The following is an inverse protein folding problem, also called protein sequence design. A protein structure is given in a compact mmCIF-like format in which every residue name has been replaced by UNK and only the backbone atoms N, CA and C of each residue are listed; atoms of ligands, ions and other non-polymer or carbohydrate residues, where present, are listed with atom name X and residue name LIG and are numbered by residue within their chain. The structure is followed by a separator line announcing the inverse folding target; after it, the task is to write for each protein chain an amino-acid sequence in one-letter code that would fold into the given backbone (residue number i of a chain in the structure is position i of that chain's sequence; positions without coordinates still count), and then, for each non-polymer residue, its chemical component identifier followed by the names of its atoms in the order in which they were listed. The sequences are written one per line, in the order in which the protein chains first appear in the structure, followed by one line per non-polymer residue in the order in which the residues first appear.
data_IF_423259778394
#
_entry.id   IF_423259778394
#
_cell.length_a   1.000
_cell.length_b   1.000
_cell.length_c   1.000
_cell.angle_alpha   90.00
_cell.angle_beta   90.00
_cell.angle_gamma   90.00
#
_symmetry.space_group_name_H-M   'P 1'
#
loop_
_entity.id
_entity.type
_entity.pdbx_description
1 polymer ?
#
# COMPACT_ATOMS: atom_id res chain seq x y z
N UNK A 1 78.44 -10.05 -9.58
CA UNK A 1 77.00 -10.57 -10.84
C UNK A 1 76.11 -11.10 -9.67
N UNK A 2 76.02 -12.43 -9.17
CA UNK A 2 75.12 -12.94 -8.69
C UNK A 2 74.47 -12.44 -7.81
N UNK A 3 74.71 -11.80 -6.95
CA UNK A 3 74.13 -11.10 -5.38
C UNK A 3 73.04 -10.48 -5.83
N UNK A 4 73.65 -9.44 -7.11
CA UNK A 4 72.47 -8.33 -7.68
C UNK A 4 71.11 -8.69 -8.49
N UNK A 5 71.31 -10.22 -8.58
CA UNK A 5 70.47 -11.10 -9.49
C UNK A 5 69.60 -11.67 -8.31
N UNK A 6 69.64 -12.19 -7.44
CA UNK A 6 69.20 -13.06 -6.20
C UNK A 6 68.04 -11.81 -5.40
N UNK A 7 68.78 -10.50 -5.66
CA UNK A 7 68.15 -9.34 -5.22
C UNK A 7 66.75 -8.57 -5.79
N UNK A 8 67.20 -8.69 -7.31
CA UNK A 8 65.71 -8.57 -7.94
C UNK A 8 64.71 -10.25 -7.94
N UNK A 9 64.93 -11.35 -7.72
CA UNK A 9 64.48 -12.16 -7.48
C UNK A 9 63.02 -11.80 -6.63
N UNK A 10 63.89 -11.80 -5.51
CA UNK A 10 63.31 -12.10 -4.28
C UNK A 10 62.60 -10.80 -4.28
N UNK A 11 62.58 -9.74 -4.59
CA UNK A 11 61.97 -8.42 -5.15
C UNK A 11 60.71 -8.69 -5.51
N UNK A 12 60.94 -9.27 -6.85
CA UNK A 12 60.02 -9.56 -7.60
C UNK A 12 58.91 -10.66 -6.95
N UNK A 13 59.03 -11.80 -6.07
CA UNK A 13 58.60 -12.27 -5.32
C UNK A 13 57.34 -11.90 -4.75
N UNK A 14 58.63 -11.30 -3.77
CA UNK A 14 57.61 -10.27 -2.71
C UNK A 14 56.24 -9.27 -3.56
N UNK A 15 57.07 -8.57 -4.07
CA UNK A 15 55.58 -8.20 -5.19
C UNK A 15 54.25 -8.80 -5.78
N UNK A 16 54.87 -10.05 -6.22
CA UNK A 16 53.59 -11.41 -6.67
C UNK A 16 52.53 -11.42 -4.97
N UNK A 17 53.70 -11.76 -4.49
CA UNK A 17 52.59 -11.98 -2.85
C UNK A 17 51.93 -10.80 -2.74
N UNK A 18 52.52 -9.71 -2.61
CA UNK A 18 51.43 -8.54 -2.20
C UNK A 18 50.60 -8.20 -3.04
N UNK A 19 50.47 -8.37 -4.33
CA UNK A 19 49.50 -8.21 -5.31
C UNK A 19 48.44 -9.69 -5.09
N UNK A 20 48.74 -11.12 -5.27
CA UNK A 20 48.15 -11.94 -4.27
C UNK A 20 47.19 -11.48 -3.38
N UNK A 21 47.95 -11.12 -2.13
CA UNK A 21 47.44 -10.64 -1.11
C UNK A 21 46.41 -9.93 -1.23
N UNK A 22 46.53 -8.49 -1.68
CA UNK A 22 45.70 -7.83 -2.11
C UNK A 22 44.23 -8.21 -2.79
N UNK A 23 44.82 -9.28 -3.88
CA UNK A 23 43.70 -10.04 -4.16
C UNK A 23 42.46 -10.33 -3.93
N UNK A 24 43.00 -11.02 -1.98
CA UNK A 24 42.12 -12.03 -1.75
C UNK A 24 41.77 -10.92 -0.95
N UNK A 25 42.20 -9.76 -0.37
CA UNK A 25 41.61 -9.20 0.49
C UNK A 25 40.40 -8.37 -0.30
N UNK A 26 40.65 -8.01 -1.11
CA UNK A 26 39.39 -7.35 -2.61
C UNK A 26 38.31 -8.44 -2.19
N UNK A 27 38.46 -9.77 -2.97
CA UNK A 27 37.57 -10.78 -3.39
C UNK A 27 36.63 -11.16 -1.62
N UNK A 28 37.53 -11.01 -0.60
CA UNK A 28 36.61 -11.12 0.78
C UNK A 28 36.25 -9.94 1.36
N UNK A 29 36.27 -8.86 0.67
CA UNK A 29 35.62 -7.91 0.98
C UNK A 29 34.51 -7.08 0.12
N UNK A 30 34.67 -8.05 -1.43
CA UNK A 30 33.30 -8.36 -2.03
C UNK A 30 32.22 -9.12 -1.55
N UNK A 31 33.10 -10.41 -0.92
CA UNK A 31 31.88 -11.01 -0.87
C UNK A 31 31.26 -10.55 0.69
N UNK A 32 32.23 -10.16 1.34
CA UNK A 32 31.75 -9.54 2.61
C UNK A 32 30.46 -8.63 2.81
N UNK A 33 30.98 -7.98 1.00
CA UNK A 33 29.98 -7.10 0.82
C UNK A 33 28.53 -7.68 0.65
N UNK A 34 28.73 -8.46 -0.40
CA UNK A 34 27.38 -9.74 -1.25
C UNK A 34 26.98 -10.46 0.49
N UNK A 35 27.58 -10.69 1.55
CA UNK A 35 26.96 -11.50 2.48
C UNK A 35 26.27 -10.38 3.47
N UNK A 36 26.55 -9.19 3.48
CA UNK A 36 25.80 -7.80 4.28
C UNK A 36 24.93 -7.21 3.22
N UNK A 37 25.11 -7.33 1.82
CA UNK A 37 23.89 -7.05 1.22
C UNK A 37 22.65 -7.90 1.02
N UNK A 38 22.19 -8.61 2.24
CA UNK A 38 21.07 -8.93 2.15
C UNK A 38 20.35 -9.35 3.22
N UNK A 39 20.54 -8.00 4.30
CA UNK A 39 19.38 -8.51 5.69
C UNK A 39 18.09 -7.97 5.12
N UNK A 40 17.47 -9.48 4.60
CA UNK A 40 15.86 -9.21 3.94
C UNK A 40 15.15 -9.14 5.67
N UNK A 41 14.96 -7.93 5.74
CA UNK A 41 13.98 -7.25 7.12
C UNK A 41 13.14 -8.68 6.78
N UNK A 42 12.73 -9.41 8.18
CA UNK A 42 12.10 -10.37 8.25
C UNK A 42 10.42 -9.86 8.15
N UNK A 43 9.67 -9.31 7.18
CA UNK A 43 8.64 -8.81 6.75
C UNK A 43 7.52 -8.93 7.65
N UNK A 44 7.05 -8.36 9.16
CA UNK A 44 6.12 -8.88 9.77
C UNK A 44 4.86 -8.83 9.48
N UNK A 45 4.42 -8.21 8.09
CA UNK A 45 2.77 -8.45 7.41
C UNK A 45 3.32 -8.85 5.96
N UNK A 46 2.81 -9.11 5.51
CA UNK A 46 2.44 -9.58 4.14
C UNK A 46 1.13 -8.85 3.79
N UNK A 47 1.05 -8.21 2.28
CA UNK A 47 0.14 -7.70 1.72
C UNK A 47 -1.27 -8.58 1.97
N UNK A 48 -2.01 -7.97 2.27
CA UNK A 48 -3.80 -8.73 2.62
C UNK A 48 -4.55 -8.15 1.29
N UNK A 49 -5.00 -9.24 0.41
CA UNK A 49 -6.12 -8.97 -0.63
C UNK A 49 -7.43 -9.43 -0.24
N UNK A 50 -7.74 -9.94 0.99
CA UNK A 50 -8.91 -10.78 1.15
C UNK A 50 -8.86 -10.58 3.11
N UNK A 51 -10.01 -10.46 3.90
CA UNK A 51 -10.38 -10.50 4.91
C UNK A 51 -10.56 -11.92 5.56
N UNK A 52 -11.51 -12.15 6.08
CA UNK A 52 -11.52 -13.50 6.78
C UNK A 52 -12.62 -14.67 6.24
N UNK A 53 -12.29 -15.36 5.90
CA UNK A 53 -12.90 -16.02 4.21
C UNK A 53 -14.25 -16.80 4.97
N UNK A 54 -14.28 -16.75 6.23
CA UNK A 54 -15.15 -17.47 7.08
C UNK A 54 -16.44 -16.58 7.85
N UNK A 55 -15.80 -15.35 7.53
CA UNK A 55 -17.13 -14.05 7.64
C UNK A 55 -17.98 -13.97 6.27
N UNK A 56 -19.02 -13.84 6.58
CA UNK A 56 -19.88 -13.65 5.36
C UNK A 56 -19.94 -11.87 5.26
N UNK A 57 -19.00 -11.64 5.00
CA UNK A 57 -19.00 -9.71 5.08
C UNK A 57 -17.89 -9.23 3.69
N UNK A 58 -17.85 -7.87 3.37
CA UNK A 58 -17.24 -7.48 2.96
C UNK A 58 -16.61 -5.97 2.66
N UNK A 59 -15.43 -5.32 2.23
CA UNK A 59 -15.13 -4.25 2.34
C UNK A 59 -14.89 -3.24 1.40
N UNK A 60 -15.73 -2.68 1.03
CA UNK A 60 -15.75 -1.57 0.41
C UNK A 60 -14.41 -0.46 0.30
N UNK A 61 -13.42 0.04 -0.57
CA UNK A 61 -12.76 0.67 -0.26
C UNK A 61 -12.51 2.00 -1.09
N UNK A 62 -12.23 2.83 -0.70
CA UNK A 62 -11.94 4.11 -1.65
C UNK A 62 -10.82 4.67 -1.74
N UNK A 63 -9.40 4.49 -2.63
CA UNK A 63 -8.90 5.21 -2.79
C UNK A 63 -8.68 6.69 -2.93
N UNK A 64 -8.26 7.78 -2.38
CA UNK A 64 -8.64 8.91 -2.91
C UNK A 64 -7.46 9.84 -2.98
N UNK A 65 -6.97 10.99 -3.81
CA UNK A 65 -6.36 11.61 -4.32
C UNK A 65 -7.48 12.83 -5.22
N UNK A 66 -8.37 12.96 -5.58
CA UNK A 66 -9.05 13.56 -6.45
C UNK A 66 -10.87 13.00 -6.19
N UNK A 67 -11.88 14.05 -6.56
CA UNK A 67 -12.93 13.48 -6.45
C UNK A 67 -13.94 13.55 -5.78
N UNK A 68 -13.60 15.28 -4.95
CA UNK A 68 -14.15 15.33 -3.88
C UNK A 68 -15.46 15.57 -4.01
N UNK A 69 -16.03 15.96 -4.90
CA UNK A 69 -17.43 16.27 -5.76
C UNK A 69 -18.32 15.02 -5.55
N UNK A 70 -18.00 13.72 -5.71
CA UNK A 70 -18.49 12.62 -5.92
C UNK A 70 -18.78 11.73 -4.04
N UNK A 71 -17.91 12.38 -3.42
CA UNK A 71 -17.80 12.01 -1.94
C UNK A 71 -19.45 11.95 -1.18
N UNK A 72 -19.97 13.31 -1.58
CA UNK A 72 -21.34 13.15 -0.48
C UNK A 72 -22.40 12.31 -0.83
N UNK A 73 -22.41 11.99 -2.24
CA UNK A 73 -23.39 10.92 -3.04
C UNK A 73 -22.85 9.68 -2.51
N UNK A 74 -21.45 9.74 -2.30
CA UNK A 74 -21.49 8.02 -2.17
C UNK A 74 -21.74 7.97 -0.69
N UNK A 75 -21.26 8.91 0.23
CA UNK A 75 -21.32 8.77 1.79
C UNK A 75 -23.26 9.14 1.88
N UNK A 76 -23.87 9.57 1.35
CA UNK A 76 -25.49 9.47 1.78
C UNK A 76 -25.78 7.97 0.87
N UNK A 77 -25.16 7.21 -0.08
CA UNK A 77 -25.69 5.99 -0.55
C UNK A 77 -24.80 5.08 0.73
N UNK A 78 -23.79 5.21 1.18
CA UNK A 78 -23.52 4.42 2.33
C UNK A 78 -24.63 4.42 3.30
N UNK A 79 -25.13 5.38 3.54
CA UNK A 79 -25.57 6.03 4.97
C UNK A 79 -27.28 5.20 4.77
N UNK A 80 -27.69 5.51 3.98
CA UNK A 80 -28.76 5.01 3.37
C UNK A 80 -29.08 3.01 3.47
N UNK A 81 -27.95 2.85 3.14
CA UNK A 81 -27.51 0.91 3.30
C UNK A 81 -27.52 0.61 4.76
N UNK A 82 -27.10 1.32 5.63
CA UNK A 82 -26.13 1.05 6.75
C UNK A 82 -24.84 0.85 6.89
N UNK A 83 -24.51 0.96 5.92
CA UNK A 83 -23.34 0.26 5.37
C UNK A 83 -21.69 1.11 5.81
N UNK A 84 -20.82 0.14 6.34
CA UNK A 84 -19.48 0.83 6.63
C UNK A 84 -18.69 0.60 5.68
N UNK A 85 -17.60 1.55 5.02
CA UNK A 85 -16.56 1.40 4.24
C UNK A 85 -15.02 1.94 4.19
N UNK A 86 -14.13 1.72 4.07
CA UNK A 86 -12.68 2.57 4.61
C UNK A 86 -12.30 2.94 3.34
N UNK A 87 -11.90 4.72 3.90
CA UNK A 87 -11.79 5.67 3.17
C UNK A 87 -9.99 5.55 2.90
N UNK A 88 -9.23 5.55 1.87
CA UNK A 88 -7.34 5.92 1.75
C UNK A 88 -7.47 7.18 1.27
N UNK A 89 -7.40 8.40 1.79
CA UNK A 89 -7.51 9.31 0.99
C UNK A 89 -5.30 9.70 1.16
N UNK A 90 -5.44 10.43 0.69
CA UNK A 90 -3.52 10.51 0.16
C UNK A 90 -3.63 12.33 1.18
N UNK A 91 -2.20 11.74 2.05
CA UNK A 91 -1.94 13.33 3.17
C UNK A 91 -2.42 14.74 2.16
N UNK A 92 -2.15 14.84 0.77
CA UNK A 92 -1.76 15.98 0.06
C UNK A 92 -3.26 16.39 -0.06
N UNK A 93 -4.21 15.32 -0.53
CA UNK A 93 -5.69 15.87 -0.91
C UNK A 93 -6.06 15.57 0.35
N UNK A 94 -5.90 15.06 1.87
CA UNK A 94 -6.64 15.72 3.10
C UNK A 94 -6.41 16.80 3.30
N UNK A 95 -5.11 17.14 2.90
CA UNK A 95 -5.01 18.74 3.62
C UNK A 95 -5.38 19.94 3.09
N UNK A 96 -6.26 19.57 1.75
CA UNK A 96 -6.85 20.63 0.84
C UNK A 96 -8.32 20.57 1.40
N UNK A 97 -8.81 19.24 1.45
CA UNK A 97 -10.02 18.74 2.02
C UNK A 97 -10.29 18.34 3.14
N UNK A 98 -10.08 18.85 4.17
CA UNK A 98 -10.29 18.37 5.42
C UNK A 98 -11.47 18.33 6.41
N UNK A 99 -12.59 19.13 5.82
CA UNK A 99 -13.70 18.88 6.57
C UNK A 99 -14.36 17.70 5.96
N UNK A 100 -14.37 17.13 4.39
CA UNK A 100 -14.75 16.23 4.02
C UNK A 100 -13.79 14.84 4.70
N UNK A 101 -12.53 14.91 5.11
CA UNK A 101 -11.97 13.52 5.95
C UNK A 101 -12.46 13.43 7.32
N UNK A 102 -13.19 15.14 7.69
CA UNK A 102 -13.39 14.78 9.17
C UNK A 102 -14.86 14.63 8.69
N UNK A 103 -16.00 14.42 7.71
CA UNK A 103 -17.05 14.34 8.01
C UNK A 103 -17.28 12.53 7.56
N UNK A 104 -16.31 11.85 6.50
CA UNK A 104 -16.30 10.52 6.09
C UNK A 104 -15.72 9.68 8.53
N UNK A 105 -14.96 10.28 8.64
CA UNK A 105 -14.68 9.97 10.37
C UNK A 105 -15.79 9.85 10.84
N UNK A 106 -16.40 11.23 11.13
CA UNK A 106 -17.72 11.50 11.53
C UNK A 106 -18.53 10.88 11.66
N UNK A 107 -18.70 9.81 9.99
CA UNK A 107 -20.14 9.30 9.64
C UNK A 107 -19.56 8.01 9.75
N UNK A 108 -18.47 7.86 10.84
CA UNK A 108 -18.14 5.99 11.56
C UNK A 108 -17.61 5.37 10.54
N UNK A 109 -16.77 5.97 8.85
CA UNK A 109 -16.39 5.13 8.18
C UNK A 109 -14.63 4.88 8.93
N UNK A 110 -13.86 4.33 8.79
CA UNK A 110 -12.82 3.96 8.84
C UNK A 110 -11.83 4.79 7.85
N UNK A 111 -10.86 5.32 8.30
CA UNK A 111 -9.45 6.31 7.82
C UNK A 111 -8.54 4.96 7.27
N UNK A 112 -8.07 4.95 6.32
CA UNK A 112 -6.84 4.54 6.43
C UNK A 112 -5.61 5.50 5.40
N UNK A 113 -4.37 5.06 5.47
CA UNK A 113 -3.40 5.62 4.68
C UNK A 113 -2.84 5.14 3.04
N UNK A 114 -2.90 6.28 2.24
CA UNK A 114 -2.46 6.00 1.14
C UNK A 114 -1.76 6.57 0.61
N UNK A 115 -0.40 7.23 1.96
CA UNK A 115 0.94 8.21 1.73
C UNK A 115 0.49 9.12 1.69
N UNK A 116 1.31 10.38 1.07
CA UNK A 116 1.54 11.56 1.43
C UNK A 116 1.17 12.30 -0.41
N UNK A 117 2.10 12.19 -0.88
CA UNK A 117 2.74 12.41 -2.63
C UNK A 117 1.74 11.96 -3.37
N UNK A 118 1.13 10.87 -3.36
CA UNK A 118 0.81 9.64 -4.31
C UNK A 118 1.96 8.82 -5.49
N UNK A 119 3.37 8.80 -4.84
CA UNK A 119 4.17 8.43 -5.54
C UNK A 119 4.06 7.15 -6.41
N UNK A 120 4.82 6.38 -7.04
CA UNK A 120 5.29 5.13 -7.38
C UNK A 120 6.12 4.73 -6.34
N UNK A 121 5.82 4.54 -5.00
CA UNK A 121 6.13 3.59 -4.23
C UNK A 121 7.11 2.07 -4.22
N UNK A 122 7.27 1.78 -5.64
CA UNK A 122 7.62 0.78 -6.31
C UNK A 122 9.09 1.17 -6.95
N UNK A 123 9.05 2.31 -6.92
CA UNK A 123 10.53 3.20 -7.20
C UNK A 123 10.68 3.94 -5.93
N UNK A 124 10.25 3.85 -5.04
CA UNK A 124 11.20 4.62 -3.88
C UNK A 124 12.29 3.64 -2.96
N UNK A 125 13.08 4.17 -2.30
CA UNK A 125 13.76 3.23 -1.38
C UNK A 125 12.59 3.21 0.00
N UNK A 126 13.05 2.19 1.16
CA UNK A 126 12.33 1.89 2.01
C UNK A 126 12.12 2.95 3.42
N UNK A 127 13.25 4.33 2.98
CA UNK A 127 13.00 5.19 4.13
C UNK A 127 12.25 6.32 3.21
N UNK A 128 12.09 6.67 1.74
CA UNK A 128 11.40 7.65 1.51
C UNK A 128 9.82 7.03 1.32
N UNK A 129 10.04 5.65 1.18
CA UNK A 129 8.59 5.02 1.38
C UNK A 129 7.87 5.14 2.64
N UNK A 130 8.45 5.35 3.94
CA UNK A 130 8.47 5.83 5.36
C UNK A 130 7.95 6.75 5.86
N UNK A 131 8.92 7.85 5.07
CA UNK A 131 8.60 9.10 5.02
C UNK A 131 7.30 9.79 4.59
N UNK A 132 6.81 9.09 2.84
CA UNK A 132 5.60 9.50 2.50
C UNK A 132 4.55 8.96 3.20
N UNK A 133 4.89 7.38 3.71
CA UNK A 133 3.39 6.87 4.95
C UNK A 133 3.27 8.41 5.97
N UNK A 134 4.57 8.21 6.70
CA UNK A 134 4.37 9.10 8.23
C UNK A 134 3.81 10.36 7.64
N UNK A 135 4.33 11.35 6.40
CA UNK A 135 3.46 12.61 6.41
C UNK A 135 2.41 12.51 5.95
N UNK A 136 1.76 11.41 5.39
CA UNK A 136 -0.03 11.26 5.46
C UNK A 136 -0.31 10.71 6.90
N UNK A 137 0.04 10.13 7.48
CA UNK A 137 -0.28 9.82 9.21
C UNK A 137 -0.39 11.07 9.90
N UNK A 138 0.73 12.09 9.95
CA UNK A 138 0.52 12.88 10.60
C UNK A 138 -0.64 13.97 10.12
N UNK A 139 -1.14 14.16 8.83
CA UNK A 139 -2.86 14.94 8.47
C UNK A 139 -3.42 14.03 8.99
N UNK A 140 -3.80 12.91 8.86
CA UNK A 140 -4.78 12.06 8.99
C UNK A 140 -4.97 11.87 10.25
N UNK A 141 -3.89 11.89 11.63
CA UNK A 141 -4.39 11.85 12.94
C UNK A 141 -4.30 13.35 13.39
N UNK A 142 -4.32 14.74 12.52
CA UNK A 142 -4.27 15.44 12.83
C UNK A 142 -5.62 16.00 12.64
N UNK A 143 -6.96 15.32 11.16
CA UNK A 143 -7.90 15.70 11.27
C UNK A 143 -8.56 14.69 12.02
N UNK A 144 -8.19 13.40 12.67
CA UNK A 144 -9.61 12.58 12.96
C UNK A 144 -9.16 12.13 14.15
N UNK A 145 -7.83 12.28 14.79
CA UNK A 145 -7.43 12.42 16.32
C UNK A 145 -7.01 10.90 16.66
N UNK A 146 -7.10 9.80 15.45
CA UNK A 146 -6.95 8.56 14.90
C UNK A 146 -5.49 8.10 14.47
N UNK A 147 -4.41 7.22 14.73
CA UNK A 147 -3.65 6.21 13.57
C UNK A 147 -4.58 5.85 12.73
N UNK A 148 -4.21 5.96 11.55
CA UNK A 148 -5.13 4.42 10.94
C UNK A 148 -4.34 3.28 10.80
N UNK A 149 -4.90 2.26 10.94
CA UNK A 149 -4.47 1.15 11.39
C UNK A 149 -3.94 0.36 9.46
N UNK A 150 -4.91 1.10 8.91
CA UNK A 150 -4.62 0.12 7.51
C UNK A 150 -3.40 1.04 6.09
N UNK A 151 -2.97 0.73 5.76
CA UNK A 151 -2.50 1.45 4.61
C UNK A 151 -2.71 0.82 3.00
N UNK A 152 -3.19 1.42 1.79
CA UNK A 152 -3.10 1.03 0.63
C UNK A 152 -2.25 1.81 0.16
N UNK A 153 -1.20 0.89 -1.13
CA UNK A 153 -0.01 1.62 -2.05
C UNK A 153 -1.01 2.36 -3.57
N UNK A 154 -0.18 3.22 -3.50
CA UNK A 154 -0.89 3.85 -5.13
C UNK A 154 -0.94 2.96 -6.24
N UNK A 155 -1.66 3.12 -7.16
CA UNK A 155 -1.05 1.99 -8.37
C UNK A 155 -1.27 0.57 -7.31
N UNK A 156 -1.51 0.12 -6.58
CA UNK A 156 -1.46 -1.19 -6.44
C UNK A 156 0.10 -1.69 -6.10
N UNK A 157 1.15 -1.19 -5.89
CA UNK A 157 2.26 -1.21 -6.34
C UNK A 157 2.61 -1.73 -4.86
N UNK A 158 3.34 -3.15 -4.66
CA UNK A 158 4.21 -3.91 -3.72
C UNK A 158 4.90 -4.82 -3.55
N UNK A 159 6.20 -3.90 -4.09
CA UNK A 159 7.67 -4.60 -4.28
C UNK A 159 7.91 -4.74 -2.20
N UNK A 160 8.57 -5.62 -1.75
CA UNK A 160 9.19 -5.41 -0.81
C UNK A 160 9.54 -4.44 -0.06
N UNK A 161 9.82 -3.58 -0.86
CA UNK A 161 10.60 -2.34 0.09
C UNK A 161 9.18 -1.17 0.67
N UNK A 162 8.17 -1.40 0.00
CA UNK A 162 7.02 -0.75 0.21
C UNK A 162 6.22 -1.25 1.25
N UNK A 163 6.43 -2.50 1.02
CA UNK A 163 5.83 -3.54 2.13
C UNK A 163 6.26 -4.01 3.27
N UNK A 164 7.67 -3.53 3.46
CA UNK A 164 8.53 -3.22 4.22
C UNK A 164 8.79 -2.09 4.79
N UNK A 165 8.29 -1.21 4.14
CA UNK A 165 8.46 0.43 4.48
C UNK A 165 7.19 0.54 5.53
N UNK A 166 6.05 -0.24 5.04
CA UNK A 166 4.41 -0.22 5.88
C UNK A 166 4.43 -1.06 7.03
N UNK A 167 4.87 -1.91 7.06
CA UNK A 167 5.34 -3.07 8.26
C UNK A 167 6.11 -2.66 9.50
N UNK A 168 7.21 -1.74 8.84
CA UNK A 168 8.17 -1.41 9.94
C UNK A 168 7.39 -0.13 11.14
N UNK A 169 6.20 0.57 10.32
CA UNK A 169 5.56 1.60 10.85
C UNK A 169 3.80 0.86 11.58
N UNK A 170 4.19 -0.09 11.53
CA UNK A 170 2.99 -0.66 11.83
C UNK A 170 1.60 -0.81 11.50
N UNK A 171 1.42 -0.67 9.91
CA UNK A 171 0.52 -0.79 9.03
C UNK A 171 -0.01 -2.43 8.63
N UNK A 172 -1.35 -2.63 8.27
CA UNK A 172 -1.45 -3.96 7.88
C UNK A 172 -1.75 -3.46 6.19
N UNK A 173 -0.60 -3.73 6.01
CA UNK A 173 -0.87 -3.63 4.03
C UNK A 173 -2.02 -4.19 3.42
N UNK A 174 -2.65 -3.49 3.10
CA UNK A 174 -4.28 -3.79 2.53
C UNK A 174 -4.18 -3.24 1.04
N UNK A 175 -4.36 -4.52 0.07
CA UNK A 175 -4.67 -4.69 -1.45
C UNK A 175 -6.12 -5.15 -1.36
N UNK A 176 -6.45 -5.57 -2.41
CA UNK A 176 -7.95 -6.32 -2.91
C UNK A 176 -7.63 -7.43 -3.82
N UNK A 177 -9.30 -8.08 -3.29
CA UNK A 177 -9.29 -9.47 -4.03
C UNK A 177 -10.33 -8.67 -5.76
N UNK A 178 -10.65 -7.50 -5.36
CA UNK A 178 -11.44 -7.11 -6.53
C UNK A 178 -11.25 -6.17 -7.07
N UNK A 179 -10.41 -5.90 -7.73
CA UNK A 179 -10.49 -4.24 -9.05
C UNK A 179 -11.83 -4.01 -9.66
N UNK A 180 -12.23 -2.56 -9.27
CA UNK A 180 -13.31 -2.54 -10.40
C UNK A 180 -13.18 -1.99 -11.77
N UNK A 181 -12.24 -1.55 -11.98
CA UNK A 181 -11.39 -0.42 -12.77
C UNK A 181 -12.60 1.05 -13.35
N UNK A 182 -13.09 1.69 -12.13
CA UNK A 182 -13.86 2.58 -12.01
C UNK A 182 -13.46 4.12 -12.35
N UNK A 183 -12.06 4.16 -12.45
CA UNK A 183 -10.84 4.76 -12.86
C UNK A 183 -10.91 4.90 -14.69
N UNK A 184 -11.06 4.43 -15.23
CA UNK A 184 -11.13 3.27 -16.39
C UNK A 184 -11.49 4.75 -17.69
N UNK A 185 -11.34 5.26 -18.60
CA UNK A 185 -12.06 6.00 -19.88
C UNK A 185 -13.75 5.42 -20.17
N UNK A 186 -14.75 5.85 -20.14
CA UNK A 186 -16.02 4.97 -20.60
C UNK A 186 -16.50 4.38 -19.92
N UNK A 187 -15.67 3.77 -17.88
CA UNK A 187 -16.87 3.04 -17.05
C UNK A 187 -18.20 4.07 -17.35
N UNK A 188 -18.95 2.49 -16.77
CA UNK A 188 -20.41 2.60 -17.03
C UNK A 188 -20.77 2.33 -15.55
N UNK A 189 -21.67 2.89 -14.64
CA UNK A 189 -22.03 2.50 -13.40
C UNK A 189 -22.41 0.66 -13.16
N UNK A 190 -23.09 0.71 -14.35
CA UNK A 190 -23.19 -1.07 -15.10
C UNK A 190 -21.88 -2.15 -14.51
N UNK A 191 -21.08 -1.69 -15.59
CA UNK A 191 -19.35 -2.22 -15.49
C UNK A 191 -18.62 -2.16 -14.05
N UNK A 192 -19.02 -1.58 -13.06
CA UNK A 192 -18.70 -1.41 -11.53
C UNK A 192 -19.22 -2.50 -10.84
N UNK A 193 -20.56 -2.42 -11.16
CA UNK A 193 -21.78 -4.07 -10.90
C UNK A 193 -21.16 -5.13 -11.32
N UNK A 194 -20.73 -5.04 -12.32
CA UNK A 194 -20.97 -6.73 -13.16
C UNK A 194 -19.25 -7.01 -12.85
N UNK A 195 -18.19 -6.31 -12.85
CA UNK A 195 -16.97 -6.27 -12.07
C UNK A 195 -16.99 -6.74 -10.94
N UNK A 196 -18.20 -6.30 -9.64
CA UNK A 196 -18.09 -6.89 -8.45
C UNK A 196 -19.11 -8.55 -7.78
N UNK A 197 -20.18 -8.35 -8.24
CA UNK A 197 -21.01 -8.71 -7.88
C UNK A 197 -21.03 -10.34 -8.46
N UNK A 198 -20.38 -10.62 -9.58
CA UNK A 198 -20.26 -11.98 -9.99
C UNK A 198 -18.98 -12.60 -9.28
N UNK A 199 -18.06 -12.12 -9.00
CA UNK A 199 -16.72 -11.95 -7.96
C UNK A 199 -16.61 -12.06 -6.57
N UNK A 200 -17.71 -11.94 -6.03
CA UNK A 200 -17.99 -11.12 -4.63
C UNK A 200 -17.73 -12.27 -3.76
N UNK A 201 -17.19 -12.75 -2.95
CA UNK A 201 -16.90 -13.56 -1.88
C UNK A 201 -16.76 -13.35 -0.31
N UNK A 202 -17.14 -13.79 0.27
CA UNK A 202 -16.79 -13.75 2.03
C UNK A 202 -14.93 -13.24 2.29
N UNK A 203 -14.88 -12.28 2.80
CA UNK A 203 -14.29 -11.22 3.05
C UNK A 203 -13.38 -10.51 2.08
N UNK A 204 -13.75 -10.59 0.85
CA UNK A 204 -13.94 -9.53 -0.14
C UNK A 204 -13.43 -8.56 -0.12
N UNK A 205 -12.46 -7.75 -0.79
CA UNK A 205 -11.44 -6.19 -0.45
C UNK A 205 -11.59 -5.64 -1.98
N UNK A 206 -12.58 -4.72 -2.17
CA UNK A 206 -13.42 -4.39 -3.23
C UNK A 206 -12.87 -2.50 -3.65
N UNK A 207 -11.87 -2.93 -4.39
CA UNK A 207 -11.16 -1.13 -5.19
C UNK A 207 -12.21 -0.41 -5.62
N UNK A 208 -12.05 0.78 -5.25
CA UNK A 208 -13.13 1.90 -5.68
C UNK A 208 -12.36 3.30 -5.69
N UNK A 209 -12.53 3.97 -6.74
CA UNK A 209 -12.40 5.60 -6.30
C UNK A 209 -13.74 6.49 -6.27
N UNK A 210 -13.51 7.95 -5.60
CA UNK A 210 -14.76 8.57 -5.47
C UNK A 210 -14.78 9.52 -7.50
N UNK A 211 -15.39 8.25 -8.35
CA UNK A 211 -15.95 8.56 -9.13
C UNK A 211 -17.21 8.76 -9.95
N UNK A 212 -17.91 9.36 -10.50
CA UNK A 212 -19.27 9.35 -11.47
C UNK A 212 -19.83 8.24 -11.73
N UNK A 213 -19.32 7.06 -11.92
CA UNK A 213 -19.90 6.08 -12.31
C UNK A 213 -20.19 5.39 -11.18
N UNK A 214 -19.16 5.40 -10.08
CA UNK A 214 -19.01 4.65 -8.46
C UNK A 214 -20.05 5.31 -7.48
N UNK A 215 -20.26 6.57 -7.81
CA UNK A 215 -21.53 7.43 -7.25
C UNK A 215 -22.78 6.86 -7.81
N UNK A 216 -23.36 6.64 -9.16
CA UNK A 216 -24.05 6.27 -9.52
C UNK A 216 -24.25 4.59 -9.43
N UNK A 217 -23.59 4.07 -9.62
CA UNK A 217 -23.47 2.59 -9.21
C UNK A 217 -23.96 1.85 -7.61
N UNK A 218 -23.63 2.97 -6.55
CA UNK A 218 -23.51 2.66 -5.43
C UNK A 218 -24.78 2.15 -4.69
N UNK A 219 -25.70 2.97 -4.71
CA UNK A 219 -27.38 2.76 -4.49
C UNK A 219 -27.53 1.34 -4.95
N UNK A 220 -27.75 0.57 -6.33
CA UNK A 220 -28.12 -0.65 -6.63
C UNK A 220 -26.79 -2.01 -6.21
N UNK A 221 -25.36 -1.51 -6.00
CA UNK A 221 -24.47 -2.29 -5.55
C UNK A 221 -24.41 -2.64 -4.17
N UNK A 222 -24.80 -1.69 -3.33
CA UNK A 222 -25.44 -1.80 -1.73
C UNK A 222 -26.09 -2.84 -1.67
N UNK A 223 -27.48 -2.67 -2.38
CA UNK A 223 -28.67 -3.57 -2.08
C UNK A 223 -28.26 -4.85 -2.78
N UNK A 224 -28.08 -4.99 -4.12
CA UNK A 224 -27.66 -6.38 -4.42
C UNK A 224 -25.93 -7.15 -2.98
N UNK A 225 -25.53 -6.87 -2.58
CA UNK A 225 -24.78 -7.20 -1.42
C UNK A 225 -25.60 -7.54 -0.33
N UNK A 226 -26.58 -6.45 -0.25
CA UNK A 226 -27.27 -6.87 0.65
C UNK A 226 -28.55 -8.01 0.95
N UNK A 227 -28.70 -8.04 -0.36
CA UNK A 227 -30.06 -9.35 -0.93
C UNK A 227 -28.74 -10.58 -0.68
N UNK A 228 -27.76 -10.65 -1.36
CA UNK A 228 -26.94 -11.67 -0.99
C UNK A 228 -26.39 -11.81 0.08
N UNK A 229 -26.85 -11.31 0.91
CA UNK A 229 -26.48 -11.65 3.01
C UNK A 229 -25.06 -10.95 3.15
N UNK A 230 -24.47 -9.95 2.44
CA UNK A 230 -23.25 -9.88 2.98
C UNK A 230 -23.41 -8.63 3.71
N UNK A 231 -22.02 -8.77 5.01
CA UNK A 231 -22.24 -7.54 6.07
C UNK A 231 -21.24 -6.40 5.82
N UNK A 232 -21.88 -5.10 5.05
CA UNK A 232 -20.86 -4.34 4.55
C UNK A 232 -20.35 -3.53 6.04
N UNK A 233 -18.82 -3.76 6.04
CA UNK A 233 -17.99 -3.82 6.99
C UNK A 233 -16.37 -2.81 6.53
N UNK A 234 -15.87 -2.14 7.41
CA UNK A 234 -14.71 -1.40 7.43
C UNK A 234 -13.46 -2.78 7.17
N UNK A 235 -12.54 -2.47 6.22
CA UNK A 235 -11.18 -3.52 6.22
C UNK A 235 -10.98 -3.94 7.77
N UNK A 236 -10.86 -3.08 8.23
CA UNK A 236 -10.49 -3.71 10.22
C UNK A 236 -11.11 -4.55 10.46
N UNK A 237 -12.52 -4.36 10.13
CA UNK A 237 -13.23 -5.66 10.74
C UNK A 237 -13.65 -6.68 10.23
N UNK A 238 -13.16 -6.84 9.16
CA UNK A 238 -13.02 -8.24 8.43
C UNK A 238 -12.00 -8.76 8.46
N UNK A 239 -10.73 -8.40 8.73
CA UNK A 239 -9.26 -9.00 8.95
C UNK A 239 -9.76 -9.87 10.21
#
# INVERSE_FOLDING_TARGET
MYMLYYRKQALRRLVVLLLALGLILGMGFIGWQWLRGGVIPTMKSHPIYQGNPEKKAVALTFTIDWGEEYLPAILAALQQADARATFFPTGRWASLHPELVKQIARANHEIGNHGYGHPHPDSLSIEENKEDIKRGEEVLIALTGQKPACYSPPYGECKPQVVAAASNLGYNFIMWTINTGDYLPNTSPEDIIDSIIPRCQNGAIILLHPTEPTSQALPELLKQLKEREYALKTVSEIL
#
